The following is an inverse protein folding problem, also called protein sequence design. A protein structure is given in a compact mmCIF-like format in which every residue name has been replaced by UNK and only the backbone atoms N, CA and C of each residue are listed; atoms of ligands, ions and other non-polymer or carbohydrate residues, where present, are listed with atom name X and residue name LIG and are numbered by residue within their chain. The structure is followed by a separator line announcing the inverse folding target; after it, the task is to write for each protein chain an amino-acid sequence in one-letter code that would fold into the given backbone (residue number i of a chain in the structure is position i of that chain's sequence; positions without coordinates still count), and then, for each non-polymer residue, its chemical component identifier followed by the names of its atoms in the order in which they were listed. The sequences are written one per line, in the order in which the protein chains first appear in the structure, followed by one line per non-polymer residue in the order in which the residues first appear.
data_IF_208056091367
#
_entry.id   IF_208056091367
#
_cell.length_a   1.000
_cell.length_b   1.000
_cell.length_c   1.000
_cell.angle_alpha   90.00
_cell.angle_beta   90.00
_cell.angle_gamma   90.00
#
_symmetry.space_group_name_H-M   'P 1'
#
loop_
_entity.id
_entity.type
_entity.pdbx_description
1 polymer ?
#
# COMPACT_ATOMS: atom_id res chain seq x y z
N UNK A 1 7.74 0.74 -21.68
CA UNK A 1 7.37 1.94 -21.24
C UNK A 1 8.12 2.65 -22.65
N UNK A 2 7.59 3.73 -22.79
CA UNK A 2 8.07 4.51 -23.69
C UNK A 2 8.58 5.84 -23.87
N UNK A 3 8.16 6.35 -22.52
CA UNK A 3 9.03 7.61 -21.96
C UNK A 3 9.28 7.74 -20.58
N UNK A 4 10.53 8.05 -19.93
CA UNK A 4 10.77 8.51 -18.43
C UNK A 4 11.10 9.92 -18.59
N UNK A 5 10.73 10.29 -17.46
CA UNK A 5 11.20 11.60 -17.56
C UNK A 5 11.97 12.14 -15.87
N UNK A 6 12.98 12.78 -16.19
CA UNK A 6 13.55 13.16 -14.68
C UNK A 6 14.45 14.55 -14.64
N UNK A 7 14.16 15.00 -13.94
CA UNK A 7 14.97 16.61 -13.68
C UNK A 7 16.34 16.88 -13.93
N UNK A 8 16.85 16.19 -12.81
CA UNK A 8 18.21 15.96 -12.26
C UNK A 8 19.13 15.08 -13.25
N UNK A 9 18.57 13.92 -13.95
CA UNK A 9 18.90 12.43 -15.08
C UNK A 9 18.72 13.52 -16.08
N UNK A 10 17.89 14.41 -16.83
CA UNK A 10 17.33 14.88 -18.49
C UNK A 10 18.52 14.76 -18.80
N UNK A 11 18.76 13.94 -20.29
CA UNK A 11 19.64 14.16 -21.29
C UNK A 11 20.69 12.77 -21.17
N UNK A 12 20.85 11.79 -20.04
CA UNK A 12 21.37 10.78 -19.88
C UNK A 12 20.24 9.93 -20.29
N UNK A 13 21.32 8.44 -20.60
CA UNK A 13 20.86 6.94 -20.71
C UNK A 13 20.18 6.33 -19.82
N UNK A 14 19.10 5.74 -19.56
CA UNK A 14 18.43 5.00 -18.09
C UNK A 14 19.69 3.98 -17.61
N UNK A 15 20.31 3.59 -18.56
CA UNK A 15 21.72 2.44 -18.27
C UNK A 15 22.71 3.17 -17.77
N UNK A 16 22.74 4.39 -18.09
CA UNK A 16 24.20 5.23 -17.12
C UNK A 16 23.89 5.39 -16.16
N UNK A 17 22.92 5.48 -15.29
CA UNK A 17 22.40 5.64 -14.18
C UNK A 17 22.13 4.61 -13.29
N UNK A 18 21.65 3.08 -13.98
CA UNK A 18 20.82 1.81 -13.77
C UNK A 18 21.64 1.05 -14.95
N UNK A 19 22.98 0.72 -14.47
CA UNK A 19 23.26 -0.63 -15.63
C UNK A 19 22.57 -1.54 -15.96
N UNK A 20 22.33 -1.71 -14.75
CA UNK A 20 21.23 -3.60 -15.08
C UNK A 20 20.21 -2.86 -16.16
N UNK A 21 19.50 -2.04 -16.10
CA UNK A 21 18.79 -1.32 -17.05
C UNK A 21 19.03 -1.09 -18.16
N UNK A 22 20.28 -1.56 -18.65
CA UNK A 22 21.47 -1.18 -20.18
C UNK A 22 20.10 -1.50 -21.19
N UNK A 23 19.59 -2.66 -21.41
CA UNK A 23 19.09 -3.16 -22.10
C UNK A 23 17.82 -2.67 -22.33
N UNK A 24 17.32 -1.61 -21.53
CA UNK A 24 15.63 -1.00 -22.21
C UNK A 24 16.00 0.26 -23.05
N UNK A 25 17.46 0.72 -23.06
CA UNK A 25 17.52 1.80 -24.06
C UNK A 25 16.70 2.98 -24.02
N UNK A 26 16.39 3.56 -22.95
CA UNK A 26 15.42 4.94 -22.64
C UNK A 26 16.65 5.99 -22.27
N UNK A 27 16.10 6.99 -23.22
CA UNK A 27 16.51 8.20 -22.65
C UNK A 27 15.74 8.92 -22.02
N UNK A 28 16.79 9.40 -20.66
CA UNK A 28 15.29 9.97 -19.36
C UNK A 28 15.53 11.81 -20.49
N UNK A 29 14.01 11.72 -20.34
CA UNK A 29 14.08 13.82 -21.18
C UNK A 29 13.26 14.77 -19.18
N UNK A 30 12.88 15.87 -20.03
CA UNK A 30 12.36 16.86 -19.15
C UNK A 30 11.12 16.54 -18.97
N UNK A 31 10.67 16.33 -20.63
CA UNK A 31 9.22 16.30 -20.29
C UNK A 31 8.91 15.01 -21.27
N UNK A 32 7.82 14.80 -21.13
CA UNK A 32 7.10 13.11 -21.71
C UNK A 32 7.29 13.86 -23.42
N UNK A 33 7.80 12.03 -24.25
CA UNK A 33 8.03 12.61 -25.26
C UNK A 33 7.01 11.35 -25.69
N UNK A 34 6.07 11.63 -26.82
CA UNK A 34 5.67 11.38 -27.42
C UNK A 34 3.96 11.69 -27.17
N UNK A 35 2.81 10.19 -27.24
CA UNK A 35 1.59 10.09 -27.13
C UNK A 35 1.42 9.16 -26.00
N UNK A 36 1.78 9.08 -24.60
CA UNK A 36 1.74 7.80 -24.05
C UNK A 36 0.24 7.36 -23.82
N UNK A 37 -0.14 6.11 -23.29
CA UNK A 37 -1.42 5.56 -23.53
C UNK A 37 -1.80 5.51 -21.99
N UNK A 38 -1.10 5.75 -20.89
CA UNK A 38 -0.79 5.97 -19.81
C UNK A 38 0.04 6.70 -18.93
N UNK A 39 -0.18 7.48 -17.92
CA UNK A 39 1.13 8.07 -17.13
C UNK A 39 0.96 7.53 -15.75
N UNK A 40 2.20 7.18 -15.32
CA UNK A 40 2.67 6.67 -14.01
C UNK A 40 3.55 7.92 -13.54
N UNK A 41 3.28 8.05 -12.04
CA UNK A 41 3.94 9.81 -11.72
C UNK A 41 4.44 9.18 -10.47
N UNK A 42 5.80 8.94 -10.05
CA UNK A 42 6.86 8.77 -9.07
C UNK A 42 6.95 9.89 -8.43
N UNK A 43 6.64 10.96 -8.12
CA UNK A 43 6.81 11.89 -7.96
C UNK A 43 7.22 12.66 -6.52
N UNK A 44 7.80 12.89 -5.68
CA UNK A 44 7.00 13.51 -4.07
C UNK A 44 5.37 14.13 -3.99
N UNK A 45 5.22 14.02 -2.63
CA UNK A 45 3.90 14.58 -2.60
C UNK A 45 3.64 16.71 -2.93
N UNK A 46 2.63 16.63 -3.40
CA UNK A 46 2.73 18.23 -3.97
C UNK A 46 3.00 18.22 -5.61
N UNK A 47 4.54 17.57 -5.96
CA UNK A 47 4.75 17.92 -6.81
C UNK A 47 4.02 17.15 -7.78
N UNK A 48 3.46 15.74 -7.65
CA UNK A 48 2.71 15.34 -8.02
C UNK A 48 1.84 15.40 -8.95
N UNK A 49 0.74 16.28 -7.84
CA UNK A 49 -0.70 16.68 -8.43
C UNK A 49 -0.62 17.34 -9.45
N UNK A 50 0.41 18.63 -9.14
CA UNK A 50 0.77 19.57 -10.03
C UNK A 50 1.20 19.42 -11.31
N UNK A 51 2.23 18.32 -11.42
CA UNK A 51 2.43 17.51 -12.81
C UNK A 51 1.57 16.68 -13.35
N UNK A 52 0.96 16.20 -12.95
CA UNK A 52 0.26 15.14 -13.78
C UNK A 52 -1.35 15.59 -13.93
N UNK A 53 -2.09 17.14 -13.61
CA UNK A 53 -3.19 17.82 -13.59
C UNK A 53 -3.15 17.98 -15.28
N UNK A 54 -2.57 18.31 -15.98
CA UNK A 54 -2.84 18.86 -17.34
C UNK A 54 -2.84 17.22 -18.48
N UNK A 55 -2.60 16.03 -17.87
CA UNK A 55 -2.79 14.58 -18.55
C UNK A 55 -3.98 14.19 -17.48
N UNK A 56 -4.34 14.76 -17.01
CA UNK A 56 -5.74 14.23 -15.71
C UNK A 56 -6.56 14.67 -16.74
N UNK A 57 -6.77 16.03 -17.37
CA UNK A 57 -7.52 17.39 -17.86
C UNK A 57 -7.77 16.96 -19.11
N UNK A 58 -6.52 16.24 -19.70
CA UNK A 58 -6.50 15.83 -21.09
C UNK A 58 -6.99 14.66 -21.18
N UNK A 59 -7.83 13.98 -19.99
CA UNK A 59 -8.39 12.07 -20.14
C UNK A 59 -7.40 11.29 -20.52
N UNK A 60 -6.06 11.23 -20.03
CA UNK A 60 -5.48 10.25 -19.99
C UNK A 60 -5.64 9.49 -18.71
N UNK A 61 -5.00 8.46 -18.62
CA UNK A 61 -5.28 7.01 -17.91
C UNK A 61 -3.67 7.35 -17.01
N UNK A 62 -3.91 7.69 -15.64
CA UNK A 62 -2.91 7.89 -14.69
C UNK A 62 -2.74 7.22 -13.34
N UNK A 63 -1.86 6.87 -12.90
CA UNK A 63 -1.53 6.43 -11.95
C UNK A 63 -0.43 7.54 -11.09
N UNK A 64 -1.16 7.76 -9.87
CA UNK A 64 -0.08 8.44 -8.90
C UNK A 64 0.33 7.72 -7.62
N UNK A 65 1.70 7.32 -7.14
CA UNK A 65 2.21 6.92 -6.47
C UNK A 65 2.68 7.59 -5.21
N UNK A 66 2.34 8.95 -5.32
CA UNK A 66 1.97 10.16 -4.15
C UNK A 66 1.25 9.84 -3.14
N UNK A 67 0.63 10.95 -2.30
CA UNK A 67 -0.56 10.59 -1.78
C UNK A 67 -1.09 11.59 -1.92
N UNK A 68 -1.34 12.45 -2.89
CA UNK A 68 -1.97 13.88 -3.01
C UNK A 68 -3.34 13.22 -3.72
N UNK A 69 -3.70 12.34 -3.88
CA UNK A 69 -4.94 11.43 -4.40
C UNK A 69 -5.72 10.24 -3.39
N UNK A 70 -4.92 10.36 -2.14
CA UNK A 70 -5.37 9.08 -1.43
C UNK A 70 -6.43 9.22 -0.71
N UNK A 71 -6.23 10.63 -0.02
CA UNK A 71 -7.30 11.02 1.32
C UNK A 71 -8.42 11.56 0.34
N UNK A 72 -9.84 11.33 0.83
CA UNK A 72 -10.41 11.74 0.31
C UNK A 72 -11.10 13.54 1.08
N UNK A 73 -10.70 13.68 2.32
CA UNK A 73 -10.92 14.83 2.90
C UNK A 73 -9.98 15.77 2.90
N UNK A 74 -10.17 16.75 2.08
CA UNK A 74 -8.79 17.95 2.14
C UNK A 74 -8.05 18.19 3.14
N UNK A 75 -9.24 18.55 4.35
CA UNK A 75 -8.89 19.41 5.50
C UNK A 75 -7.53 18.16 6.22
N UNK A 76 -7.86 16.93 6.23
CA UNK A 76 -6.54 15.90 6.80
C UNK A 76 -5.85 15.95 6.42
N UNK A 77 -5.94 16.23 4.52
CA UNK A 77 -4.61 15.41 3.29
C UNK A 77 -4.00 17.32 4.42
N UNK A 78 -4.46 18.35 4.17
CA UNK A 78 -3.51 19.52 5.00
C UNK A 78 -2.84 19.12 5.90
N UNK A 79 -3.16 18.62 7.37
CA UNK A 79 -3.08 18.60 8.66
C UNK A 79 -1.71 17.46 8.43
N UNK A 80 -2.04 16.62 8.07
CA UNK A 80 -1.14 15.56 8.35
C UNK A 80 0.43 15.87 7.26
N UNK A 81 0.10 16.62 5.80
CA UNK A 81 0.96 16.85 4.80
C UNK A 81 1.84 17.89 4.83
N UNK A 82 1.02 18.83 5.58
CA UNK A 82 1.56 20.53 5.98
C UNK A 82 1.44 20.90 4.83
N UNK A 83 0.55 20.99 3.66
CA UNK A 83 0.67 21.67 2.52
C UNK A 83 -0.66 22.07 2.02
N UNK A 84 -0.63 23.02 1.27
CA UNK A 84 -2.19 22.97 0.67
C UNK A 84 -2.43 22.16 -0.26
N UNK A 85 -3.56 21.73 -0.58
CA UNK A 85 -3.93 20.42 -1.73
C UNK A 85 -3.83 21.09 -3.22
N UNK A 86 -2.93 20.81 -3.41
CA UNK A 86 -2.35 21.79 -5.45
C UNK A 86 -4.02 21.25 -5.82
N UNK A 87 -4.57 20.27 -5.94
CA UNK A 87 -5.71 19.72 -7.32
C UNK A 87 -6.88 19.60 -6.10
N UNK A 88 -7.36 20.22 -5.39
CA UNK A 88 -8.51 19.33 -4.89
C UNK A 88 -9.95 19.22 -5.27
N UNK A 89 -10.22 19.82 -6.99
CA UNK A 89 -11.21 19.50 -7.62
C UNK A 89 -10.78 18.14 -8.34
N UNK A 90 -9.93 17.55 -8.33
CA UNK A 90 -9.52 16.12 -9.04
C UNK A 90 -9.75 15.25 -7.94
N UNK A 91 -9.55 15.23 -6.70
CA UNK A 91 -10.11 14.08 -5.18
C UNK A 91 -11.15 12.98 -6.10
N UNK A 92 -12.23 13.96 -5.77
CA UNK A 92 -13.67 13.15 -6.35
C UNK A 92 -13.26 12.13 -7.42
N UNK A 93 -12.46 12.48 -8.43
CA UNK A 93 -12.34 11.58 -9.76
C UNK A 93 -11.21 10.28 -9.15
N UNK A 94 -10.62 11.04 -8.52
CA UNK A 94 -9.41 9.27 -7.82
C UNK A 94 -10.49 8.49 -7.37
N UNK A 95 -9.44 7.13 -8.13
CA UNK A 95 -10.05 5.78 -6.82
C UNK A 95 -9.03 5.63 -6.02
N UNK A 96 -8.96 4.88 -4.87
CA UNK A 96 -8.15 3.88 -4.03
C UNK A 96 -7.42 2.86 -4.96
N UNK A 97 -6.47 2.71 -5.35
CA UNK A 97 -5.74 1.44 -6.10
C UNK A 97 -5.51 0.11 -5.52
N UNK A 98 -6.53 -0.32 -4.60
CA UNK A 98 -6.30 -1.47 -3.84
C UNK A 98 -7.01 -2.30 -4.68
N UNK A 99 -7.15 -3.20 -5.26
CA UNK A 99 -7.87 -3.89 -6.18
C UNK A 99 -9.24 -5.07 -5.33
N UNK A 100 -8.26 -5.11 -4.15
CA UNK A 100 -9.19 -6.99 -3.41
C UNK A 100 -10.31 -5.59 -3.08
N UNK A 101 -10.17 -4.45 -2.72
CA UNK A 101 -11.70 -3.80 -2.16
C UNK A 101 -12.31 -2.86 -3.26
N UNK A 102 -11.44 -2.43 -4.13
CA UNK A 102 -12.37 -1.68 -4.97
C UNK A 102 -11.78 -1.95 -6.81
N UNK A 103 -11.67 -2.81 -7.11
CA UNK A 103 -11.86 -3.39 -8.30
C UNK A 103 -12.40 -2.95 -9.36
N UNK A 104 -14.14 -2.42 -8.95
CA UNK A 104 -14.83 -2.43 -9.97
C UNK A 104 -14.39 -0.58 -10.52
N UNK A 105 -14.38 0.14 -9.53
CA UNK A 105 -14.40 1.18 -9.57
C UNK A 105 -13.09 1.68 -10.06
N UNK A 106 -11.64 0.54 -9.92
CA UNK A 106 -10.31 0.77 -10.84
C UNK A 106 -10.36 0.46 -12.24
N UNK A 107 -11.73 -0.16 -12.68
CA UNK A 107 -11.47 -0.92 -13.71
C UNK A 107 -11.91 0.57 -14.71
N UNK A 108 -13.34 1.46 -13.80
CA UNK A 108 -13.98 2.18 -14.41
C UNK A 108 -13.09 3.53 -14.16
N UNK A 109 -12.23 3.69 -13.80
CA UNK A 109 -11.39 5.13 -13.57
C UNK A 109 -10.13 5.91 -14.56
N UNK A 110 -10.16 6.84 -14.43
CA UNK A 110 -9.09 7.56 -15.20
C UNK A 110 -7.95 8.00 -14.36
N UNK A 111 -7.98 8.17 -13.10
CA UNK A 111 -7.65 8.26 -11.85
C UNK A 111 -7.31 7.50 -10.79
N UNK A 112 -5.99 6.66 -10.76
CA UNK A 112 -5.92 6.01 -9.38
C UNK A 112 -4.90 6.46 -8.56
N UNK A 113 -4.82 6.85 -7.07
CA UNK A 113 -4.26 6.78 -6.03
C UNK A 113 -3.71 5.53 -5.80
N UNK A 114 -2.45 5.39 -6.39
CA UNK A 114 -1.96 3.86 -5.76
C UNK A 114 -1.31 4.21 -3.94
N UNK A 115 -1.85 2.94 -3.01
CA UNK A 115 -1.55 2.74 -1.64
C UNK A 115 -0.24 3.20 -0.85
N UNK A 116 -0.23 3.55 -0.43
CA UNK A 116 1.06 3.36 0.55
C UNK A 116 1.71 2.11 0.75
N UNK A 117 2.74 1.58 1.43
CA UNK A 117 3.45 0.43 1.55
C UNK A 117 2.43 -0.08 2.66
N UNK A 118 2.78 0.52 3.79
CA UNK A 118 1.94 0.00 5.39
C UNK A 118 0.41 0.02 5.23
N UNK A 119 -0.09 1.17 4.68
CA UNK A 119 -1.49 0.55 4.39
C UNK A 119 -2.00 -0.26 3.61
N UNK A 120 -1.05 -0.72 2.73
CA UNK A 120 -1.60 -2.18 1.68
C UNK A 120 -1.43 -3.03 2.46
N UNK A 121 -0.59 -3.26 3.38
CA UNK A 121 0.08 -4.43 4.06
C UNK A 121 -1.47 -4.46 5.55
N UNK A 122 -1.75 -3.55 6.38
CA UNK A 122 -2.19 -3.12 7.38
C UNK A 122 -3.81 -3.49 7.23
N UNK A 123 -4.11 -2.64 5.63
CA UNK A 123 -5.54 -2.68 5.56
C UNK A 123 -5.72 -4.31 5.18
N UNK A 124 -5.14 -4.83 4.30
CA UNK A 124 -5.33 -6.28 3.66
C UNK A 124 -5.00 -7.24 4.92
N UNK A 125 -4.54 -7.17 5.98
CA UNK A 125 -4.49 -7.99 7.27
C UNK A 125 -5.87 -7.23 8.40
N UNK A 126 -6.67 -6.68 7.66
CA UNK A 126 -7.44 -6.16 8.72
C UNK A 126 -9.05 -6.27 8.25
N UNK A 127 -8.91 -5.82 6.53
CA UNK A 127 -10.58 -5.42 6.02
C UNK A 127 -11.42 -6.33 6.20
N UNK A 128 -10.75 -7.86 6.26
CA UNK A 128 -12.10 -9.16 6.27
C UNK A 128 -12.62 -9.35 7.73
N UNK A 129 -12.13 -8.57 8.98
CA UNK A 129 -12.53 -8.68 10.33
C UNK A 129 -13.14 -7.81 10.65
N UNK A 130 -13.49 -5.99 9.45
CA UNK A 130 -13.96 -5.25 9.65
C UNK A 130 -15.26 -4.81 9.17
N UNK A 131 -14.81 -5.87 8.23
CA UNK A 131 -16.32 -5.76 7.41
C UNK A 131 -17.15 -6.76 7.91
N UNK A 132 -16.74 -7.98 8.27
CA UNK A 132 -17.47 -8.86 8.84
C UNK A 132 -17.89 -8.44 10.01
N UNK A 133 -17.71 -7.43 10.35
CA UNK A 133 -18.16 -6.84 11.98
C UNK A 133 -17.76 -7.94 13.27
N UNK A 134 -16.80 -8.68 13.58
CA UNK A 134 -16.15 -9.32 14.33
C UNK A 134 -15.35 -8.88 15.49
N UNK A 135 -14.65 -7.49 15.14
CA UNK A 135 -13.84 -7.06 16.12
C UNK A 135 -14.63 -5.84 16.63
N UNK A 136 -14.13 -5.22 17.70
CA UNK A 136 -14.46 -4.05 18.21
C UNK A 136 -14.06 -2.71 18.07
N UNK A 137 -13.97 -1.56 17.84
CA UNK A 137 -13.56 -0.26 17.23
C UNK A 137 -11.70 -0.15 17.74
N UNK A 138 -11.20 -0.77 18.54
CA UNK A 138 -10.07 -0.39 19.15
C UNK A 138 -8.72 -1.20 18.34
N UNK A 139 -8.12 -1.13 18.02
CA UNK A 139 -7.29 -1.70 17.18
C UNK A 139 -5.55 -0.96 16.93
N UNK A 140 -4.72 -2.03 17.43
CA UNK A 140 -3.37 -1.44 17.44
C UNK A 140 -2.64 -2.35 16.27
N UNK A 141 -1.91 -1.50 15.42
CA UNK A 141 -0.87 -2.12 13.99
C UNK A 141 0.35 -1.42 14.51
N UNK A 142 1.21 -2.93 14.74
CA UNK A 142 2.59 -2.52 14.88
C UNK A 142 3.40 -3.10 13.99
N UNK A 143 3.84 -2.39 13.05
CA UNK A 143 4.57 -2.55 11.70
C UNK A 143 5.64 -2.36 11.87
N UNK A 144 6.17 -2.76 11.17
CA UNK A 144 7.86 -3.23 11.20
C UNK A 144 7.87 -2.96 9.34
N UNK A 145 8.87 -2.46 8.95
CA UNK A 145 9.40 -1.78 7.92
C UNK A 145 10.98 -1.91 7.48
N UNK A 146 11.59 -2.67 6.33
CA UNK A 146 12.61 -2.49 5.50
C UNK A 146 13.23 -0.90 5.44
N UNK A 147 14.61 -0.59 5.33
CA UNK A 147 14.54 0.35 5.22
C UNK A 147 14.80 1.11 3.71
N UNK A 148 14.52 0.69 3.01
CA UNK A 148 13.80 0.97 1.39
C UNK A 148 12.41 1.97 1.39
N UNK A 149 12.07 1.54 2.42
CA UNK A 149 10.63 2.17 2.61
C UNK A 149 10.88 3.84 2.81
N UNK A 150 11.72 4.26 3.63
CA UNK A 150 12.38 5.56 3.49
C UNK A 150 12.84 6.09 1.86
N UNK A 151 12.80 5.58 0.85
CA UNK A 151 13.46 6.02 -0.30
C UNK A 151 14.76 6.30 -0.01
N UNK A 152 15.51 7.01 -1.49
CA UNK A 152 16.73 7.10 -1.48
C UNK A 152 17.65 8.38 -0.89
N UNK A 153 16.65 9.57 0.06
CA UNK A 153 16.93 10.42 -0.02
C UNK A 153 17.91 9.94 1.36
N UNK A 154 19.20 10.83 1.06
CA UNK A 154 20.48 10.39 2.35
C UNK A 154 19.59 11.42 3.63
N UNK A 155 19.72 10.55 4.52
CA UNK A 155 19.57 10.76 6.21
C UNK A 155 20.40 9.87 7.21
N UNK A 156 20.48 10.57 7.95
CA UNK A 156 21.39 9.30 9.29
C UNK A 156 20.27 8.53 9.59
N UNK A 157 19.35 8.57 10.06
CA UNK A 157 18.24 7.18 9.66
C UNK A 157 18.00 6.44 8.43
N UNK A 158 18.68 6.54 7.43
CA UNK A 158 18.85 5.34 6.80
C UNK A 158 20.35 5.19 6.24
N UNK A 159 21.21 5.66 7.06
CA UNK A 159 22.69 5.39 7.45
C UNK A 159 23.17 3.72 7.47
N UNK A 160 23.87 3.47 6.77
CA UNK A 160 24.29 1.72 7.15
C UNK A 160 24.54 1.47 8.80
N UNK A 161 25.58 2.28 9.58
CA UNK A 161 26.20 2.11 11.01
C UNK A 161 24.65 2.88 11.99
N UNK A 162 23.91 3.49 11.13
CA UNK A 162 22.20 3.34 12.32
C UNK A 162 21.65 2.38 11.97
N UNK A 163 21.31 2.01 10.90
CA UNK A 163 20.30 0.64 10.56
C UNK A 163 21.14 -0.41 11.02
N UNK A 164 22.54 -0.57 11.16
CA UNK A 164 22.68 -1.71 10.62
C UNK A 164 22.55 -2.74 12.38
N UNK A 165 21.64 -3.83 12.64
CA UNK A 165 21.66 -4.18 13.66
C UNK A 165 20.98 -3.48 14.94
N UNK A 166 19.70 -3.00 14.38
CA UNK A 166 19.13 -1.52 15.20
C UNK A 166 18.09 -1.68 14.88
N UNK A 167 17.10 -1.85 15.92
CA UNK A 167 15.04 -1.33 15.41
C UNK A 167 15.02 -0.31 16.09
N UNK A 168 14.85 0.59 15.37
CA UNK A 168 14.08 1.77 16.12
C UNK A 168 12.10 1.85 15.71
N UNK A 169 11.91 2.74 16.83
CA UNK A 169 10.29 3.21 16.21
C UNK A 169 10.38 4.41 15.83
N UNK A 170 9.81 5.15 14.71
CA UNK A 170 9.27 6.11 14.40
C UNK A 170 8.20 6.68 14.17
N UNK A 171 7.93 8.18 14.24
CA UNK A 171 6.69 8.90 14.26
C UNK A 171 5.76 8.48 14.86
N UNK A 172 6.39 8.62 16.25
CA UNK A 172 5.66 8.36 17.07
C UNK A 172 4.17 9.30 17.34
N UNK A 173 4.10 10.77 17.04
CA UNK A 173 3.40 11.73 17.33
C UNK A 173 2.33 11.22 16.11
N UNK A 174 2.40 10.48 15.39
CA UNK A 174 1.29 9.63 14.44
C UNK A 174 2.48 9.65 12.73
N UNK A 175 2.24 8.62 11.95
CA UNK A 175 2.52 8.40 10.41
C UNK A 175 1.92 8.82 9.76
N UNK A 176 1.74 9.39 8.74
CA UNK A 176 1.15 10.16 7.38
C UNK A 176 0.38 9.16 6.50
N UNK A 177 0.48 7.99 6.90
CA UNK A 177 -0.64 6.55 6.76
C UNK A 177 -1.53 5.74 7.58
N UNK A 178 -1.69 6.60 8.63
CA UNK A 178 -2.55 6.47 9.67
C UNK A 178 -3.78 7.19 9.19
N UNK A 179 -4.01 8.40 8.51
CA UNK A 179 -5.47 8.90 7.74
C UNK A 179 -5.63 7.78 6.87
N UNK A 180 -4.98 7.15 6.04
CA UNK A 180 -4.98 6.36 4.81
C UNK A 180 -5.72 5.36 5.45
N UNK A 181 -5.48 4.24 6.00
CA UNK A 181 -5.59 3.49 6.59
C UNK A 181 -7.11 3.33 7.64
N UNK A 182 -7.16 4.54 8.59
CA UNK A 182 -8.36 4.71 8.89
C UNK A 182 -9.78 5.45 8.14
N UNK A 183 -9.27 6.13 6.91
CA UNK A 183 -10.34 6.37 5.54
C UNK A 183 -10.95 4.69 5.19
N UNK A 184 -9.86 3.85 4.79
CA UNK A 184 -10.45 3.15 4.17
C UNK A 184 -11.09 1.44 4.75
N UNK A 185 -10.46 1.53 6.03
CA UNK A 185 -11.13 0.42 7.14
C UNK A 185 -12.38 1.19 7.49
N UNK A 186 -12.68 2.45 7.90
CA UNK A 186 -14.17 3.15 8.01
C UNK A 186 -14.64 2.49 7.09
N UNK A 187 -14.33 2.47 5.61
CA UNK A 187 -15.54 2.31 4.65
C UNK A 187 -15.78 0.91 4.97
N UNK A 188 -15.84 0.09 5.02
CA UNK A 188 -15.67 -1.31 5.03
C UNK A 188 -17.12 -1.87 6.41
N UNK A 189 -17.21 -0.54 7.66
CA UNK A 189 -17.92 -0.79 8.45
C UNK A 189 -19.21 -0.70 8.08
N UNK A 190 -20.32 -1.58 9.17
CA UNK A 190 -21.56 -0.96 8.25
C UNK A 190 -22.01 0.88 8.90
N UNK A 191 -22.83 0.93 7.69
CA UNK A 191 -23.25 2.83 8.28
C UNK A 191 -23.91 2.75 9.59
N UNK A 192 -23.23 3.96 10.28
CA UNK A 192 -23.72 4.54 11.80
C UNK A 192 -22.86 3.97 12.65
N UNK A 193 -21.69 2.40 12.49
CA UNK A 193 -20.72 2.46 13.23
C UNK A 193 -19.74 3.58 13.88
N UNK A 194 -19.14 3.55 15.01
CA UNK A 194 -18.33 4.56 15.58
C UNK A 194 -17.03 4.55 14.78
N UNK A 195 -16.32 5.25 14.44
CA UNK A 195 -14.85 5.41 13.79
C UNK A 195 -14.04 4.14 14.63
N UNK A 196 -13.08 3.70 13.52
CA UNK A 196 -12.46 2.84 14.42
C UNK A 196 -11.07 3.59 15.09
N UNK A 197 -10.77 3.46 15.94
CA UNK A 197 -9.64 3.88 16.89
C UNK A 197 -8.25 3.22 16.95
N UNK A 198 -7.46 3.87 16.04
CA UNK A 198 -6.42 3.17 15.34
C UNK A 198 -5.14 3.76 16.36
N UNK A 199 -4.45 3.12 16.90
CA UNK A 199 -2.81 2.70 17.16
C UNK A 199 -2.27 2.19 16.27
N UNK A 200 -1.09 2.95 15.47
CA UNK A 200 -0.77 2.76 14.25
C UNK A 200 0.81 3.20 15.14
N UNK A 201 1.86 2.37 15.34
CA UNK A 201 3.38 2.49 15.60
C UNK A 201 4.10 1.73 14.34
N UNK A 202 4.81 2.26 14.17
CA UNK A 202 5.80 2.22 12.70
C UNK A 202 7.28 1.45 13.46
N UNK A 203 8.24 0.46 12.69
CA UNK A 203 9.67 0.75 13.16
C UNK A 203 10.44 0.60 12.12
N UNK A 204 11.61 1.25 11.91
CA UNK A 204 12.39 0.44 10.85
C UNK A 204 13.15 -0.65 11.64
N UNK A 205 13.16 -1.65 10.91
CA UNK A 205 14.11 -2.52 11.03
C UNK A 205 15.18 -3.28 10.28
N UNK A 206 16.43 -3.87 10.52
CA UNK A 206 17.82 -4.06 9.80
C UNK A 206 17.76 -4.66 8.76
N UNK A 207 16.95 -4.90 7.74
CA UNK A 207 16.45 -5.52 6.57
C UNK A 207 16.20 -4.39 5.49
N UNK A 208 16.69 -4.48 4.15
CA UNK A 208 16.04 -3.98 2.82
C UNK A 208 15.22 -3.75 2.65
N UNK A 209 14.26 -5.04 2.63
CA UNK A 209 12.96 -5.05 1.53
C UNK A 209 11.91 -5.60 2.93
N UNK A 210 10.78 -5.26 2.71
CA UNK A 210 9.66 -6.32 3.78
C UNK A 210 8.96 -5.33 4.56
N UNK A 211 7.63 -5.81 4.60
CA UNK A 211 6.71 -5.02 5.66
C UNK A 211 6.21 -6.27 6.43
N UNK A 212 6.00 -6.43 7.55
CA UNK A 212 4.94 -7.07 8.69
C UNK A 212 4.18 -6.15 9.66
N UNK A 213 3.16 -6.28 9.18
CA UNK A 213 1.88 -5.72 9.94
C UNK A 213 1.37 -6.65 11.14
N UNK A 214 1.59 -6.40 12.04
CA UNK A 214 1.17 -6.93 13.25
C UNK A 214 0.24 -6.60 14.05
N UNK A 215 -2.02 -6.50 13.92
CA UNK A 215 -2.50 -6.04 14.21
C UNK A 215 -3.39 -7.01 15.06
N UNK A 216 -3.68 -6.14 16.60
CA UNK A 216 -4.70 -6.73 17.80
C UNK A 216 -5.67 -5.95 17.75
N UNK A 217 -6.59 -7.01 17.78
CA UNK A 217 -8.07 -6.33 17.95
C UNK A 217 -8.77 -7.37 19.04
N UNK A 218 -9.58 -6.91 19.80
CA UNK A 218 -10.61 -7.41 20.90
C UNK A 218 -11.63 -7.83 20.17
N UNK A 219 -12.00 -9.18 19.84
CA UNK A 219 -13.29 -9.47 19.62
C UNK A 219 -14.40 -8.99 20.11
N UNK A 220 -15.21 -8.92 19.51
CA UNK A 220 -17.01 -8.52 19.95
C UNK A 220 -17.35 -9.49 21.00
N UNK A 221 -17.82 -9.71 21.86
CA UNK A 221 -18.73 -10.47 22.61
C UNK A 221 -19.47 -11.43 21.98
N UNK A 222 -20.12 -10.83 20.42
CA UNK A 222 -21.40 -12.04 19.75
C UNK A 222 -20.23 -12.79 19.44
N UNK A 223 -19.17 -12.87 19.01
CA UNK A 223 -17.88 -13.77 18.56
C UNK A 223 -17.43 -14.86 19.46
N UNK A 224 -17.33 -13.86 20.58
CA UNK A 224 -16.17 -14.44 21.78
C UNK A 224 -16.70 -15.61 22.30
N UNK A 225 -15.86 -16.17 22.43
CA UNK A 225 -15.92 -17.48 23.72
C UNK A 225 -16.69 -18.76 22.13
N UNK A 226 -16.94 -18.59 21.24
CA UNK A 226 -17.50 -19.75 19.96
C UNK A 226 -16.57 -20.69 20.12
N UNK A 227 -17.15 -21.73 20.31
CA UNK A 227 -16.48 -23.25 19.95
C UNK A 227 -15.60 -23.23 18.29
N UNK A 228 -14.33 -23.40 17.76
CA UNK A 228 -13.97 -23.46 16.74
C UNK A 228 -13.32 -21.55 16.00
N UNK A 229 -13.44 -20.74 17.08
CA UNK A 229 -13.53 -19.02 16.97
C UNK A 229 -12.42 -19.27 15.91
N UNK A 230 -11.51 -20.19 15.83
CA UNK A 230 -10.08 -19.63 15.24
C UNK A 230 -10.59 -20.29 13.65
N UNK A 231 -11.62 -21.29 13.27
CA UNK A 231 -11.94 -21.82 12.04
C UNK A 231 -13.22 -20.35 11.63
N UNK A 232 -13.74 -20.11 12.03
CA UNK A 232 -14.69 -19.14 12.06
C UNK A 232 -13.72 -18.26 11.13
N UNK A 233 -13.09 -17.71 12.13
CA UNK A 233 -12.40 -16.65 11.71
C UNK A 233 -11.45 -16.85 10.25
N UNK A 234 -10.66 -18.03 10.34
CA UNK A 234 -10.28 -18.63 8.88
C UNK A 234 -11.34 -18.69 7.65
N UNK A 235 -12.30 -19.28 7.90
CA UNK A 235 -13.15 -19.18 6.39
C UNK A 235 -13.70 -17.63 6.44
N UNK A 236 -14.39 -16.53 7.34
CA UNK A 236 -14.27 -15.13 6.78
C UNK A 236 -12.99 -14.82 5.99
N UNK A 237 -11.84 -15.01 6.50
CA UNK A 237 -10.66 -14.60 5.75
C UNK A 237 -10.12 -15.59 3.98
N UNK A 238 -10.60 -16.28 3.87
CA UNK A 238 -10.56 -17.19 2.96
C UNK A 238 -11.38 -16.79 2.01
N UNK A 239 -12.88 -16.37 2.75
CA UNK A 239 -14.36 -16.13 1.46
C UNK A 239 -13.93 -14.79 1.24
N UNK A 240 -13.00 -14.17 1.94
CA UNK A 240 -13.11 -12.41 1.19
C UNK A 240 -12.31 -12.28 0.43
N UNK A 241 -11.25 -13.30 0.61
CA UNK A 241 -10.17 -13.46 -0.88
C UNK A 241 -9.85 -14.45 -1.80
N UNK A 242 -11.39 -14.94 -1.56
CA UNK A 242 -10.94 -16.13 -2.68
C UNK A 242 -11.09 -16.09 -4.00
N UNK A 243 -11.52 -14.60 -4.00
CA UNK A 243 -11.22 -14.28 -5.77
C UNK A 243 -9.36 -13.31 -5.82
N UNK A 244 -8.89 -13.09 -4.98
CA UNK A 244 -7.61 -11.94 -4.74
C UNK A 244 -6.44 -12.45 -5.14
N UNK A 245 -6.13 -12.65 -7.05
CA UNK A 245 -5.02 -13.40 -6.76
C UNK A 245 -3.72 -13.71 -6.09
N UNK A 246 -3.49 -12.12 -5.81
CA UNK A 246 -2.04 -11.53 -4.59
C UNK A 246 -2.47 -11.82 -3.30
N UNK A 247 -3.35 -11.77 -2.74
CA UNK A 247 -3.94 -11.60 -1.06
C UNK A 247 -4.41 -13.61 -0.89
N UNK A 248 -3.21 -14.08 -0.10
CA UNK A 248 -3.07 -15.56 0.38
C UNK A 248 -3.71 -15.58 1.96
N UNK A 249 -4.44 -16.29 2.28
CA UNK A 249 -4.48 -16.76 3.73
C UNK A 249 -3.80 -18.12 4.04
N UNK A 250 -2.57 -17.55 4.80
CA UNK A 250 -1.75 -18.83 5.35
C UNK A 250 -2.14 -20.04 6.68
N UNK A 251 -1.07 -21.21 6.67
CA UNK A 251 -1.75 -21.90 8.16
C UNK A 251 -0.32 -21.70 9.03
N UNK A 252 -0.10 -20.70 8.45
CA UNK A 252 1.09 -20.49 9.61
C UNK A 252 1.66 -18.81 9.89
N UNK A 253 2.53 -18.39 10.74
CA UNK A 253 3.14 -16.79 10.40
C UNK A 253 3.76 -16.76 9.43
N UNK A 254 3.45 -15.75 8.52
CA UNK A 254 4.34 -15.49 7.38
C UNK A 254 5.88 -14.13 7.97
N UNK A 255 6.88 -14.76 6.94
CA UNK A 255 7.87 -14.23 7.37
C UNK A 255 8.05 -13.45 6.20
N UNK A 256 8.55 -11.85 6.02
CA UNK A 256 8.74 -11.18 5.28
C UNK A 256 9.82 -11.50 4.00
N UNK A 257 10.37 -12.18 4.36
CA UNK A 257 11.46 -12.55 2.98
C UNK A 257 10.53 -14.06 2.25
N UNK A 258 9.59 -14.54 2.27
CA UNK A 258 8.40 -14.97 1.64
C UNK A 258 7.72 -14.67 0.79
N UNK A 259 7.85 -12.70 0.73
CA UNK A 259 7.55 -12.30 -0.16
C UNK A 259 8.10 -11.38 -1.00
N UNK A 260 9.43 -11.22 -0.45
CA UNK A 260 10.36 -10.93 -1.38
C UNK A 260 10.42 -11.06 -2.61
N UNK A 261 10.20 -9.55 -3.91
CA UNK A 261 10.18 -9.62 -5.06
C UNK A 261 9.09 -10.12 -5.82
N UNK A 262 7.70 -10.44 -5.18
CA UNK A 262 6.57 -10.67 -5.30
C UNK A 262 5.51 -9.87 -5.08
N UNK A 263 4.55 -9.53 -6.06
CA UNK A 263 3.26 -8.98 -5.42
C UNK A 263 2.27 -9.83 -4.50
N UNK A 264 3.10 -10.47 -3.71
CA UNK A 264 1.89 -11.29 -3.23
C UNK A 264 2.06 -10.52 -1.67
N UNK A 265 0.73 -10.40 -0.74
CA UNK A 265 0.65 -10.39 0.28
C UNK A 265 0.43 -11.94 0.96
N UNK A 266 0.93 -11.77 1.97
CA UNK A 266 0.61 -13.07 3.31
C UNK A 266 0.14 -12.41 4.15
N UNK A 267 -1.58 -13.60 4.50
CA UNK A 267 -1.93 -13.01 5.86
C UNK A 267 -2.16 -13.98 6.74
N UNK A 268 -1.88 -13.88 7.62
CA UNK A 268 -2.22 -15.19 8.87
C UNK A 268 -3.47 -14.53 10.35
N UNK A 269 -4.74 -15.06 9.87
CA UNK A 269 -5.43 -14.13 10.87
C UNK A 269 -5.25 -15.73 12.31
N UNK A 270 -5.16 -15.24 13.59
CA UNK A 270 -5.55 -16.24 14.58
C UNK A 270 -6.19 -15.60 15.59
N UNK A 271 -6.34 -16.19 17.07
CA UNK A 271 -6.97 -15.90 18.08
C UNK A 271 -6.17 -16.20 19.39
N UNK A 272 -5.87 -15.13 19.76
CA UNK A 272 -5.55 -15.64 21.41
C UNK A 272 -6.80 -16.04 22.37
N UNK A 273 -7.08 -17.01 22.39
CA UNK A 273 -8.34 -17.51 23.60
C UNK A 273 -8.12 -16.86 24.16
N UNK A 274 -6.63 -16.32 25.22
CA UNK A 274 -6.71 -16.36 27.01
C UNK A 274 -6.99 -14.69 26.68
N UNK A 275 -6.98 -13.52 25.77
CA UNK A 275 -6.91 -12.34 25.54
C UNK A 275 -8.57 -12.35 24.99
N UNK A 276 -9.02 -13.13 24.41
CA UNK A 276 -9.69 -13.17 23.57
C UNK A 276 -9.52 -12.10 22.39
N UNK A 277 -8.75 -11.99 22.20
CA UNK A 277 -8.20 -11.26 20.77
C UNK A 277 -7.62 -11.65 19.03
N UNK A 278 -8.49 -11.21 18.33
CA UNK A 278 -7.29 -11.52 16.97
C UNK A 278 -6.49 -10.97 16.66
N UNK A 279 -5.59 -11.73 16.27
CA UNK A 279 -3.95 -11.25 16.06
C UNK A 279 -3.95 -11.83 14.28
N UNK A 280 -3.95 -10.55 13.46
CA UNK A 280 -3.14 -10.98 12.26
C UNK A 280 -2.14 -10.53 12.49
N UNK A 281 -1.00 -11.28 11.35
CA UNK A 281 0.43 -10.81 10.88
C UNK A 281 -0.17 -10.79 9.14
N UNK A 282 0.46 -9.55 8.89
CA UNK A 282 0.54 -9.58 7.29
C UNK A 282 1.45 -8.70 6.50
N UNK A 283 2.54 -9.59 5.46
CA UNK A 283 3.32 -9.55 5.17
C UNK A 283 3.63 -9.38 3.56
N UNK A 284 3.98 -8.33 3.13
CA UNK A 284 4.46 -7.64 1.73
C UNK A 284 5.93 -7.43 1.82
N UNK A 285 6.15 -7.18 0.53
CA UNK A 285 7.14 -6.61 0.20
C UNK A 285 6.78 -5.53 -0.31
N UNK A 286 7.25 -4.08 0.52
CA UNK A 286 6.88 -2.97 0.40
C UNK A 286 7.64 -2.25 -0.90
N UNK A 287 8.11 -2.61 -1.86
CA UNK A 287 8.89 -2.26 -3.18
C UNK A 287 7.67 -2.76 -4.03
N UNK A 288 7.49 -3.89 -4.08
CA UNK A 288 6.52 -4.55 -5.16
C UNK A 288 4.99 -4.20 -4.68
N UNK A 289 4.03 -5.44 -3.82
CA UNK A 289 3.20 -5.22 -3.55
C UNK A 289 2.84 -4.00 -2.58
N UNK A 290 3.29 -3.28 -2.46
CA UNK A 290 3.72 -2.57 -1.32
C UNK A 290 4.00 -0.77 -2.06
N UNK A 291 3.88 -0.91 -3.06
CA UNK A 291 4.58 0.28 -4.31
C UNK A 291 4.18 0.01 -5.74
N UNK A 292 5.29 -0.25 -6.44
CA UNK A 292 5.68 -0.64 -7.93
C UNK A 292 4.30 -1.78 -8.71
N UNK A 293 4.26 -3.19 -7.97
CA UNK A 293 3.01 -4.14 -8.31
C UNK A 293 1.96 -3.81 -7.86
N UNK A 294 1.64 -3.05 -6.83
CA UNK A 294 0.46 -2.77 -7.02
C UNK A 294 0.31 -1.78 -8.02
N UNK A 295 0.76 -0.76 -8.20
CA UNK A 295 0.39 -0.02 -9.73
C UNK A 295 0.48 -0.65 -10.51
N UNK A 296 1.16 -1.50 -11.36
CA UNK A 296 1.40 -2.55 -12.27
C UNK A 296 -0.22 -3.07 -12.36
N UNK A 297 -0.46 -3.53 -11.00
CA UNK A 297 -2.07 -4.64 -10.74
C UNK A 297 -2.61 -3.13 -11.17
N UNK A 298 -2.94 -2.19 -10.66
CA UNK A 298 -4.11 -1.18 -11.04
C UNK A 298 -3.96 -0.54 -12.48
N UNK A 299 -2.98 -0.74 -13.05
CA UNK A 299 -2.44 -0.59 -14.34
C UNK A 299 -3.40 -1.67 -15.46
N UNK A 300 -2.98 -2.91 -14.79
CA UNK A 300 -3.59 -4.15 -15.76
C UNK A 300 -5.47 -4.01 -15.66
N UNK A 301 -5.73 -3.74 -14.61
CA UNK A 301 -7.08 -3.64 -14.28
C UNK A 301 -7.84 -2.44 -15.13
N UNK A 302 -7.13 -1.15 -14.94
CA UNK A 302 -7.94 0.16 -15.60
C UNK A 302 -7.30 -0.24 -17.21
N UNK A 303 -6.76 -0.92 -17.69
CA UNK A 303 -6.51 -1.03 -19.19
C UNK A 303 -7.24 -2.22 -20.28
N UNK A 304 -7.77 -3.31 -19.17
CA UNK A 304 -8.59 -4.08 -19.04
C UNK A 304 -7.95 -5.68 -19.52
N UNK A 305 -6.41 -5.66 -19.16
CA UNK A 305 -5.83 -6.73 -18.96
C UNK A 305 -5.91 -7.59 -17.67
N UNK A 306 -5.58 -9.05 -18.44
CA UNK A 306 -5.49 -9.83 -16.71
C UNK A 306 -4.86 -9.50 -15.73
N UNK A 307 -5.50 -9.20 -14.35
CA UNK A 307 -4.51 -8.51 -12.97
C UNK A 307 -3.26 -9.05 -13.20
N UNK A 308 -3.47 -10.37 -13.08
CA UNK A 308 -2.04 -11.17 -12.87
C UNK A 308 -0.79 -10.55 -14.21
N UNK A 309 -0.96 -9.88 -15.13
CA UNK A 309 0.32 -10.10 -16.40
C UNK A 309 0.98 -9.52 -15.63
N UNK A 310 2.25 -9.90 -16.17
CA UNK A 310 3.39 -9.29 -15.60
C UNK A 310 4.03 -9.27 -13.97
N UNK A 311 3.32 -10.23 -13.12
CA UNK A 311 3.12 -9.72 -11.54
C UNK A 311 3.25 -11.32 -10.68
N UNK A 312 3.61 -12.20 -11.82
CA UNK A 312 3.29 -13.91 -11.56
C UNK A 312 4.88 -14.09 -10.67
N UNK A 313 5.73 -13.49 -10.71
CA UNK A 313 7.10 -13.39 -10.13
C UNK A 313 7.00 -14.05 -8.67
N UNK A 314 7.71 -15.59 -8.34
CA UNK A 314 7.61 -16.24 -7.28
C UNK A 314 8.82 -14.86 -6.56
N UNK A 315 8.10 -15.26 -5.15
CA UNK A 315 9.56 -14.68 -3.83
C UNK A 315 10.72 -15.07 -3.75
N UNK A 316 11.80 -14.32 -3.74
CA UNK A 316 13.30 -15.16 -3.41
C UNK A 316 13.26 -15.09 -1.90
N UNK A 317 13.24 -16.71 -2.41
CA UNK A 317 13.82 -17.40 -0.84
C UNK A 317 14.19 -18.26 -1.08
N UNK A 318 15.61 -18.71 0.35
CA UNK A 318 15.58 -18.10 1.65
C UNK A 318 16.35 -16.70 1.25
#
# INVERSE_FOLDING_TARGET
ITSITGRSAAGKQLGEIFPHLESVNLRITEEIDGSPDLIISALPHAASAQSIEPFISGGFKTLDLSADFRLKDIPTYEEWYKVEHPNPNLINQSVYGLPELHLKEISASNLIAVPGCYPTSSILGLAPAVESGIITSDIIIDAKSGVSGGGRSLSLSNHYSEVNENVMAYSLDGHRHLPEISQELNQLQEKQSKPLNITFLTHLVPMTRGIMSSCYVPLKETISGKKDIRKIVNEIYQDFYSNSPFTKIVGSPPMTKQTLGSNICLVYPTVDLRTNRLIVISCIDNLIKGTAGQAVQSMNIMCGFEETTGLTNLAIYP
#
